data_IF_682466924156
#
_entry.id   IF_682466924156
#
_cell.length_a   1.000
_cell.length_b   1.000
_cell.length_c   1.000
_cell.angle_alpha   90.00
_cell.angle_beta   90.00
_cell.angle_gamma   90.00
#
_symmetry.space_group_name_H-M   'P 1'
#
loop_
_entity.id
_entity.type
_entity.pdbx_description
1 polymer ?
#
# COMPACT_ATOMS: atom_id res chain seq x y z
N UNK A 1 -10.84 2.59 19.45
CA UNK A 1 -9.18 4.02 19.09
C UNK A 1 -9.03 2.82 18.27
N UNK A 2 -8.46 4.10 17.06
CA UNK A 2 -8.20 3.01 15.80
C UNK A 2 -6.75 3.26 15.80
N UNK A 3 -5.84 2.62 15.68
CA UNK A 3 -4.29 2.85 16.02
C UNK A 3 -3.75 2.85 14.47
N UNK A 4 -2.83 4.03 14.44
CA UNK A 4 -1.97 3.91 12.72
C UNK A 4 -0.76 3.33 13.18
N UNK A 5 -0.14 1.96 12.05
CA UNK A 5 1.30 1.95 12.29
C UNK A 5 2.54 3.11 11.65
N UNK A 6 3.72 3.45 11.85
CA UNK A 6 5.00 3.65 10.95
C UNK A 6 4.88 2.93 10.25
N UNK A 7 4.66 1.46 10.29
CA UNK A 7 5.44 0.56 9.58
C UNK A 7 4.34 0.52 8.20
N UNK A 8 4.93 1.07 6.70
CA UNK A 8 4.61 1.12 5.66
C UNK A 8 4.23 -0.60 5.20
N UNK A 9 2.87 -0.37 5.48
CA UNK A 9 1.78 -1.60 4.72
C UNK A 9 1.93 -1.55 2.99
N UNK A 10 2.47 -2.09 2.37
CA UNK A 10 2.24 -1.72 0.79
C UNK A 10 1.43 -3.51 0.17
N UNK A 11 0.29 -3.07 -0.13
CA UNK A 11 -0.79 -3.91 -1.17
C UNK A 11 0.11 -4.65 -1.98
N UNK A 12 1.17 -4.12 -2.52
CA UNK A 12 2.21 -4.75 -3.38
C UNK A 12 2.71 -5.92 -3.22
N UNK A 13 3.28 -5.73 -1.88
CA UNK A 13 3.95 -6.51 -0.91
C UNK A 13 3.38 -7.74 -0.43
N UNK A 14 1.94 -7.72 -0.08
CA UNK A 14 1.41 -8.89 0.88
C UNK A 14 0.69 -9.64 -0.51
N UNK A 15 -0.07 -8.70 -1.04
CA UNK A 15 -1.55 -9.37 -1.81
C UNK A 15 -1.05 -9.72 -3.17
N UNK A 16 -0.06 -8.76 -4.31
CA UNK A 16 -0.24 -8.78 -5.59
C UNK A 16 0.67 -9.54 -5.61
N UNK A 17 2.08 -10.09 -5.17
CA UNK A 17 2.94 -11.06 -5.10
C UNK A 17 2.39 -12.42 -4.80
N UNK A 18 1.41 -12.86 -4.01
CA UNK A 18 1.23 -13.94 -3.37
C UNK A 18 -0.14 -14.26 -4.57
N UNK A 19 -0.99 -13.52 -5.27
CA UNK A 19 -1.70 -13.54 -6.49
C UNK A 19 -1.42 -13.95 -7.68
N UNK A 20 -0.41 -13.01 -8.00
CA UNK A 20 0.42 -13.23 -8.99
C UNK A 20 1.27 -14.87 -9.08
N UNK A 21 1.69 -15.49 -7.99
CA UNK A 21 2.22 -16.55 -7.76
C UNK A 21 1.52 -17.64 -7.95
N UNK A 22 0.26 -17.68 -7.12
CA UNK A 22 -0.45 -18.61 -7.27
C UNK A 22 -1.19 -18.76 -8.38
N UNK A 23 -1.20 -17.64 -9.51
CA UNK A 23 -1.12 -18.00 -10.80
C UNK A 23 -0.68 -18.60 -11.52
N UNK A 24 0.35 -18.11 -11.48
CA UNK A 24 1.89 -18.94 -12.00
C UNK A 24 1.54 -20.28 -11.81
N UNK A 25 1.62 -20.88 -10.44
CA UNK A 25 1.24 -22.15 -9.97
C UNK A 25 0.07 -22.67 -10.62
N UNK A 26 -1.09 -22.35 -10.68
CA UNK A 26 -2.20 -22.21 -11.40
C UNK A 26 -2.28 -23.20 -12.83
N UNK A 27 -1.10 -22.27 -13.08
CA UNK A 27 -1.21 -22.49 -15.08
C UNK A 27 -0.64 -23.54 -15.21
N UNK A 28 0.89 -23.70 -14.21
CA UNK A 28 1.70 -24.94 -14.65
C UNK A 28 1.49 -26.43 -13.77
N UNK A 29 0.79 -26.40 -12.86
CA UNK A 29 0.34 -27.51 -12.24
C UNK A 29 -0.08 -28.73 -13.18
N UNK A 30 -0.83 -28.92 -14.17
CA UNK A 30 -1.06 -29.77 -14.70
C UNK A 30 0.39 -30.25 -15.76
N UNK A 31 1.46 -29.98 -15.51
CA UNK A 31 2.53 -30.01 -16.46
C UNK A 31 3.32 -31.05 -15.91
N UNK A 32 4.04 -32.15 -16.52
CA UNK A 32 5.23 -32.76 -15.47
C UNK A 32 6.12 -31.79 -14.83
N UNK A 33 7.00 -32.67 -14.03
CA UNK A 33 7.47 -31.77 -12.73
C UNK A 33 8.26 -30.59 -13.37
N UNK A 34 9.42 -31.12 -13.88
CA UNK A 34 10.20 -30.49 -15.17
C UNK A 34 9.73 -29.27 -15.69
N UNK A 35 8.67 -29.51 -16.48
CA UNK A 35 8.19 -28.72 -17.03
C UNK A 35 7.26 -27.46 -16.43
N UNK A 36 6.43 -28.04 -15.20
CA UNK A 36 6.56 -27.02 -14.31
C UNK A 36 7.23 -25.77 -13.91
N UNK A 37 8.45 -26.60 -13.33
CA UNK A 37 9.90 -25.87 -12.92
C UNK A 37 10.11 -24.62 -14.08
N UNK A 38 10.32 -25.18 -15.17
CA UNK A 38 10.80 -24.38 -16.17
C UNK A 38 9.98 -23.29 -16.43
N UNK A 39 8.49 -23.42 -16.31
CA UNK A 39 7.59 -22.52 -16.61
C UNK A 39 7.29 -21.55 -15.29
N UNK A 40 7.63 -21.79 -14.32
CA UNK A 40 7.39 -21.00 -13.34
C UNK A 40 8.92 -19.73 -13.05
N UNK A 41 10.17 -20.79 -13.61
CA UNK A 41 11.01 -19.82 -14.02
C UNK A 41 11.18 -19.07 -14.97
N UNK A 42 10.88 -19.57 -16.01
CA UNK A 42 10.35 -18.20 -17.24
C UNK A 42 9.81 -17.18 -16.86
N UNK A 43 8.76 -17.67 -16.48
CA UNK A 43 7.30 -16.65 -16.18
C UNK A 43 8.24 -15.62 -14.70
N UNK A 44 8.63 -16.07 -14.11
CA UNK A 44 9.32 -15.18 -12.80
C UNK A 44 10.44 -14.16 -13.66
N UNK A 45 11.50 -15.12 -14.21
CA UNK A 45 12.46 -14.00 -15.29
C UNK A 45 12.19 -13.36 -16.05
N UNK A 46 10.66 -13.41 -16.71
CA UNK A 46 9.87 -12.39 -17.68
C UNK A 46 9.59 -11.57 -16.90
N UNK A 47 8.55 -11.37 -15.92
CA UNK A 47 8.33 -10.69 -14.72
C UNK A 47 9.45 -9.54 -14.35
N UNK A 48 10.22 -9.90 -13.52
CA UNK A 48 11.46 -8.97 -13.17
C UNK A 48 11.97 -8.26 -14.46
N UNK A 49 12.45 -9.14 -15.69
CA UNK A 49 12.47 -7.97 -16.60
C UNK A 49 11.81 -7.00 -16.98
N UNK A 50 10.23 -7.20 -16.84
CA UNK A 50 9.12 -6.37 -16.83
C UNK A 50 8.94 -5.28 -15.95
N UNK A 51 9.67 -5.79 -14.53
CA UNK A 51 9.61 -4.87 -13.24
C UNK A 51 10.63 -3.92 -13.82
N UNK A 52 11.25 -4.04 -14.11
CA UNK A 52 12.60 -3.61 -14.20
C UNK A 52 12.68 -2.30 -15.29
N UNK A 53 12.07 -3.22 -16.28
CA UNK A 53 11.79 -1.66 -17.62
C UNK A 53 11.20 -0.76 -16.83
N UNK A 54 10.18 -0.76 -16.43
CA UNK A 54 8.99 -0.02 -15.73
C UNK A 54 9.75 1.01 -14.95
N UNK A 55 10.62 0.28 -13.39
CA UNK A 55 11.31 0.75 -12.73
C UNK A 55 12.12 1.70 -13.32
N UNK A 56 12.86 1.58 -14.50
CA UNK A 56 13.80 2.45 -14.89
C UNK A 56 13.04 3.74 -15.70
N UNK A 57 12.14 3.78 -15.79
CA UNK A 57 11.07 4.61 -16.01
C UNK A 57 11.00 5.58 -15.41
N UNK A 58 10.94 5.27 -14.12
CA UNK A 58 10.17 6.28 -13.36
C UNK A 58 11.19 7.24 -12.83
N UNK A 59 10.71 8.11 -12.94
CA UNK A 59 11.30 9.56 -12.83
C UNK A 59 10.48 10.36 -11.33
N UNK A 60 11.07 9.97 -10.09
CA UNK A 60 10.67 10.38 -8.66
C UNK A 60 11.00 9.47 -8.05
N UNK A 61 10.91 9.29 -6.42
CA UNK A 61 11.12 8.57 -5.19
C UNK A 61 9.80 7.65 -5.08
N UNK A 62 8.79 7.81 -5.05
CA UNK A 62 7.55 7.39 -5.23
C UNK A 62 7.60 6.19 -6.71
N UNK A 63 7.07 5.15 -6.35
CA UNK A 63 6.24 4.20 -7.52
C UNK A 63 4.70 5.28 -7.85
N UNK A 64 4.33 5.43 -8.81
CA UNK A 64 3.26 5.62 -9.46
C UNK A 64 2.44 5.27 -8.79
N UNK A 65 2.12 4.01 -8.53
CA UNK A 65 1.01 3.27 -7.79
C UNK A 65 1.19 3.78 -6.30
N UNK A 66 2.57 4.04 -5.84
CA UNK A 66 2.38 4.49 -4.44
C UNK A 66 1.58 6.13 -4.61
N UNK A 67 2.73 6.63 -5.29
CA UNK A 67 2.29 8.42 -5.45
C UNK A 67 0.31 8.65 -5.80
N UNK A 68 -0.11 7.70 -6.51
CA UNK A 68 -1.53 7.92 -7.03
C UNK A 68 -2.31 7.76 -5.58
N UNK A 69 -1.98 6.68 -4.93
CA UNK A 69 -2.28 6.47 -3.59
C UNK A 69 -2.44 7.57 -2.92
N UNK A 70 -1.32 7.87 -2.42
CA UNK A 70 -0.68 9.04 -1.45
C UNK A 70 -1.34 10.24 -2.33
N UNK A 71 -1.40 10.45 -3.39
CA UNK A 71 -2.33 11.91 -4.43
C UNK A 71 -3.67 11.53 -3.48
N UNK A 72 -4.63 10.53 -3.50
CA UNK A 72 -5.84 10.40 -3.30
C UNK A 72 -5.89 11.01 -1.49
N UNK A 73 -4.98 10.16 -1.14
CA UNK A 73 -4.63 10.64 0.58
C UNK A 73 -5.05 12.37 1.15
N UNK A 74 -3.71 12.43 0.11
CA UNK A 74 -3.75 14.00 0.64
C UNK A 74 -5.01 14.75 0.35
N UNK A 75 -5.94 14.57 -1.45
CA UNK A 75 -6.93 15.05 -1.67
C UNK A 75 -7.91 15.23 -0.67
N UNK A 76 -8.38 13.67 0.10
CA UNK A 76 -9.28 13.70 1.02
C UNK A 76 -8.70 14.37 2.61
N UNK A 77 -7.68 14.36 2.94
CA UNK A 77 -7.12 14.94 4.07
C UNK A 77 -7.41 16.69 3.98
N UNK A 78 -7.71 17.26 2.70
CA UNK A 78 -7.70 18.40 2.37
C UNK A 78 -9.12 19.12 2.80
N UNK A 79 -10.32 18.15 3.65
CA UNK A 79 -11.16 18.18 4.04
C UNK A 79 -10.95 18.44 5.57
N UNK A 80 -10.01 18.19 5.97
CA UNK A 80 -9.68 17.52 7.24
C UNK A 80 -9.07 18.93 8.08
N UNK A 81 -9.17 19.72 9.17
CA UNK A 81 -8.79 20.78 9.44
C UNK A 81 -8.03 20.05 11.37
N UNK A 82 -6.66 20.30 11.37
CA UNK A 82 -6.31 20.03 12.15
C UNK A 82 -6.19 21.21 13.32
N UNK A 83 -6.78 21.21 14.52
CA UNK A 83 -6.18 22.42 16.01
C UNK A 83 -5.33 21.32 16.64
N UNK A 84 -4.65 22.19 17.11
CA UNK A 84 -3.63 21.97 18.17
C UNK A 84 -4.44 21.61 20.05
N UNK A 85 -4.28 20.53 20.18
CA UNK A 85 -4.76 20.74 21.71
C UNK A 85 -3.70 20.33 22.51
N UNK A 86 -2.38 20.44 22.37
CA UNK A 86 -1.14 20.80 23.14
C UNK A 86 -1.07 19.39 22.94
N UNK A 87 0.58 18.81 23.54
CA UNK A 87 1.30 17.74 23.58
C UNK A 87 1.63 16.25 22.49
N UNK A 88 1.54 17.30 21.42
CA UNK A 88 0.91 16.13 19.73
C UNK A 88 -0.32 15.73 19.88
N UNK A 89 -1.32 16.33 20.34
CA UNK A 89 -2.71 16.28 20.33
C UNK A 89 -3.25 16.91 19.60
N UNK A 90 -3.99 16.42 18.90
CA UNK A 90 -4.73 17.18 17.71
C UNK A 90 -6.15 16.96 17.45
N UNK A 91 -7.08 18.04 17.82
CA UNK A 91 -8.73 17.62 17.59
C UNK A 91 -8.86 18.13 15.74
N UNK A 92 -9.49 17.18 15.30
CA UNK A 92 -9.33 17.37 13.54
C UNK A 92 -11.06 16.97 13.32
N UNK A 93 -11.46 17.92 12.93
CA UNK A 93 -12.58 18.26 12.01
C UNK A 93 -12.81 17.87 10.43
N UNK A 94 -13.30 16.96 10.18
CA UNK A 94 -13.68 16.53 8.43
C UNK A 94 -14.42 16.81 8.34
N UNK A 95 -15.37 17.72 8.68
CA UNK A 95 -17.06 18.07 8.03
C UNK A 95 -17.63 18.34 9.49
N UNK A 96 -18.71 18.91 8.98
CA UNK A 96 -20.06 18.96 10.05
C UNK A 96 -19.97 17.81 10.73
N UNK A 97 -20.10 18.03 12.42
CA UNK A 97 -20.27 17.35 12.76
C UNK A 97 -19.05 15.58 13.33
N UNK A 98 -18.05 15.69 12.69
CA UNK A 98 -17.23 14.71 12.57
C UNK A 98 -15.80 15.55 13.40
N UNK A 99 -15.64 15.34 14.71
CA UNK A 99 -14.80 15.43 15.34
C UNK A 99 -14.12 14.58 16.08
N UNK A 100 -12.54 14.56 15.31
CA UNK A 100 -11.95 13.24 16.42
C UNK A 100 -10.15 13.56 16.54
N UNK A 101 -10.36 12.95 17.82
CA UNK A 101 -8.84 13.18 18.54
C UNK A 101 -7.97 12.40 17.78
N UNK A 102 -6.78 12.94 17.71
CA UNK A 102 -5.34 12.45 16.84
C UNK A 102 -4.23 12.33 17.73
N UNK A 103 -3.94 11.57 18.30
CA UNK A 103 -2.75 11.35 19.09
C UNK A 103 -1.64 10.85 18.36
N UNK A 104 -0.45 11.76 18.37
CA UNK A 104 0.91 11.24 17.72
C UNK A 104 1.60 10.48 17.95
N UNK A 105 1.62 10.67 19.54
CA UNK A 105 2.87 9.37 20.60
C UNK A 105 2.42 7.96 20.72
N UNK A 106 0.97 8.13 20.89
CA UNK A 106 0.42 6.47 20.87
C UNK A 106 0.11 6.21 19.21
N UNK A 107 0.52 6.86 18.43
CA UNK A 107 -0.17 6.93 16.85
C UNK A 107 -1.33 6.04 16.86
N UNK A 108 -2.80 7.03 17.75
CA UNK A 108 -4.07 6.76 17.52
C UNK A 108 -4.86 7.68 17.23
N UNK A 109 -5.90 7.14 16.90
CA UNK A 109 -7.17 8.14 16.28
C UNK A 109 -8.32 7.82 16.60
N UNK A 110 -9.53 8.32 17.23
CA UNK A 110 -10.73 8.48 17.56
C UNK A 110 -11.86 7.99 16.48
N UNK A 111 -10.90 8.39 15.25
CA UNK A 111 -11.81 8.14 13.81
C UNK A 111 -12.11 6.38 13.95
N UNK A 112 -13.07 5.75 13.51
CA UNK A 112 -13.23 4.41 13.71
C UNK A 112 -13.11 3.78 14.70
N UNK A 113 -14.40 2.90 15.70
CA UNK A 113 -13.94 1.52 16.08
C UNK A 113 -13.90 0.60 15.26
#
# INVERSE_FOLDING_TARGET
MSHFSIRSHSDMLVNNLSKSFNKMRLEARRKPILTMMETIRTKIMLLIVKKKEKADKWKGILCPKMKKKMDVNIKDSLRCVPSDAGGDKYQVECGPDSQHVVDLVENSCSCRN
#
